data_IF_267009302373
#
_entry.id   IF_267009302373
#
_cell.length_a   1.000
_cell.length_b   1.000
_cell.length_c   1.000
_cell.angle_alpha   90.00
_cell.angle_beta   90.00
_cell.angle_gamma   90.00
#
_symmetry.space_group_name_H-M   'P 1'
#
loop_
_entity.id
_entity.type
_entity.pdbx_description
1 polymer ?
#
# COMPACT_ATOMS: atom_id res chain seq x y z
N UNK A 1 30.13 2.00 3.46
CA UNK A 1 30.64 1.33 4.92
C UNK A 1 29.13 0.99 5.70
N UNK A 2 29.58 0.16 6.39
CA UNK A 2 29.07 -0.40 7.82
C UNK A 2 29.42 -0.42 9.29
N UNK A 3 28.82 0.15 9.96
CA UNK A 3 28.84 0.47 11.68
C UNK A 3 28.02 -0.28 12.56
N UNK A 4 28.55 -1.27 12.82
CA UNK A 4 27.76 -1.83 14.20
C UNK A 4 28.05 -1.73 15.73
N UNK A 5 26.58 -1.18 16.48
CA UNK A 5 26.36 -0.57 17.35
C UNK A 5 25.70 -1.85 18.61
N UNK A 6 26.53 -2.45 19.41
CA UNK A 6 25.28 -3.07 20.35
C UNK A 6 25.01 -2.29 21.60
N UNK A 7 24.32 -2.11 22.55
CA UNK A 7 24.30 -1.42 23.71
C UNK A 7 24.02 -0.02 23.45
N UNK A 8 23.46 1.02 22.50
CA UNK A 8 23.75 2.00 21.89
C UNK A 8 22.51 2.90 22.44
N UNK A 9 22.83 3.72 21.80
CA UNK A 9 21.80 5.25 22.27
C UNK A 9 21.59 6.22 20.74
N UNK A 10 20.40 6.78 20.56
CA UNK A 10 19.98 7.63 19.11
C UNK A 10 21.58 8.63 19.36
N UNK A 11 22.33 8.97 20.29
CA UNK A 11 23.23 9.78 20.17
C UNK A 11 24.53 9.48 19.87
N UNK A 12 24.65 7.96 20.49
CA UNK A 12 25.97 7.49 20.04
C UNK A 12 25.32 6.56 18.01
N UNK A 13 24.54 6.66 17.88
CA UNK A 13 23.63 6.46 16.45
C UNK A 13 24.15 7.99 15.80
N UNK A 14 23.43 8.63 15.90
CA UNK A 14 23.95 9.94 15.18
C UNK A 14 25.23 10.23 14.99
N UNK A 15 26.19 10.19 16.05
CA UNK A 15 27.87 10.42 15.95
C UNK A 15 28.74 9.26 14.74
N UNK A 16 27.67 8.01 14.62
CA UNK A 16 28.31 6.85 13.71
C UNK A 16 27.68 7.73 12.58
N UNK A 17 26.48 8.24 12.24
CA UNK A 17 26.11 8.61 11.05
C UNK A 17 27.03 9.84 10.59
N UNK A 18 27.90 10.66 11.50
CA UNK A 18 28.29 11.90 11.13
C UNK A 18 29.81 11.41 10.70
N UNK A 19 30.37 10.14 11.73
CA UNK A 19 31.56 9.51 11.23
C UNK A 19 31.53 9.08 9.91
N UNK A 20 30.35 8.11 9.95
CA UNK A 20 30.13 7.42 8.12
C UNK A 20 30.49 8.37 7.06
N UNK A 21 29.94 9.44 6.97
CA UNK A 21 30.25 10.43 5.97
C UNK A 21 31.49 11.18 5.76
N UNK A 22 31.94 11.44 6.66
CA UNK A 22 33.54 12.03 7.41
C UNK A 22 34.43 10.98 6.39
N UNK A 23 34.10 9.68 6.66
CA UNK A 23 35.01 8.64 6.03
C UNK A 23 34.86 8.25 4.89
N UNK A 24 33.65 8.42 3.75
CA UNK A 24 33.63 8.37 2.99
C UNK A 24 33.66 10.23 1.62
N UNK A 25 34.24 10.65 2.54
CA UNK A 25 34.46 12.24 1.90
C UNK A 25 33.20 12.84 1.18
N UNK A 26 31.43 12.12 1.67
CA UNK A 26 30.74 13.38 1.25
C UNK A 26 30.12 14.19 2.24
N UNK A 27 29.64 15.27 2.48
CA UNK A 27 29.67 16.23 3.29
C UNK A 27 28.05 16.54 3.26
N UNK A 28 27.35 16.48 1.81
CA UNK A 28 26.13 15.84 2.13
C UNK A 28 25.49 15.40 1.37
N UNK A 29 24.52 14.50 1.57
CA UNK A 29 23.35 13.63 0.41
C UNK A 29 22.48 14.51 0.48
N UNK A 30 22.01 14.84 -0.68
CA UNK A 30 20.55 15.43 -1.09
C UNK A 30 19.28 14.10 -1.03
N UNK A 31 19.51 14.00 0.79
CA UNK A 31 18.32 12.93 0.75
C UNK A 31 16.84 13.99 1.05
N UNK A 32 15.44 13.87 0.05
CA UNK A 32 14.57 14.45 0.41
C UNK A 32 13.52 13.88 1.36
N UNK A 33 13.46 12.81 2.03
CA UNK A 33 13.00 12.44 2.71
C UNK A 33 13.29 11.55 3.91
N UNK A 34 12.79 11.15 5.31
CA UNK A 34 13.25 10.03 6.35
C UNK A 34 12.31 9.05 6.14
N UNK A 35 12.38 8.20 5.86
CA UNK A 35 11.31 7.21 5.88
C UNK A 35 11.73 5.60 6.99
N UNK A 36 10.81 5.54 7.79
CA UNK A 36 10.63 5.12 8.97
C UNK A 36 10.04 3.35 8.98
N UNK A 37 10.73 2.71 8.63
CA UNK A 37 9.76 1.23 8.30
C UNK A 37 10.26 0.60 9.75
N UNK A 38 8.64 0.24 9.96
CA UNK A 38 8.14 -0.12 11.33
C UNK A 38 7.74 -1.95 11.40
N UNK A 39 8.63 -3.16 11.74
CA UNK A 39 8.74 -4.31 11.07
C UNK A 39 9.26 -5.13 12.11
N UNK A 40 8.92 -6.50 12.44
CA UNK A 40 9.42 -7.16 12.84
C UNK A 40 11.13 -7.97 12.04
N UNK A 41 11.80 -8.93 12.63
CA UNK A 41 13.06 -9.10 12.03
C UNK A 41 12.49 -10.12 11.07
N UNK A 42 12.06 -10.53 10.81
CA UNK A 42 10.96 -11.51 10.00
C UNK A 42 11.45 -11.07 8.36
N UNK A 43 10.29 -10.28 8.67
CA UNK A 43 9.79 -8.87 7.32
C UNK A 43 10.84 -7.95 7.22
N UNK A 44 12.00 -8.01 7.91
CA UNK A 44 13.24 -7.05 8.01
C UNK A 44 13.79 -6.63 6.96
N UNK A 45 14.31 -7.58 5.98
CA UNK A 45 14.88 -7.74 5.21
C UNK A 45 14.04 -7.41 3.76
N UNK A 46 12.99 -7.97 3.62
CA UNK A 46 12.36 -7.51 2.23
C UNK A 46 11.74 -6.17 2.54
N UNK A 47 11.05 -5.77 3.36
CA UNK A 47 11.13 -3.88 3.52
C UNK A 47 12.04 -3.20 3.28
N UNK A 48 13.65 -4.01 3.90
CA UNK A 48 14.82 -3.01 3.30
C UNK A 48 14.92 -3.04 1.93
N UNK A 49 14.88 -4.20 1.47
CA UNK A 49 15.44 -4.63 -0.05
C UNK A 49 14.44 -3.22 -0.33
N UNK A 50 12.99 -3.16 -0.97
CA UNK A 50 12.18 -2.72 -0.94
C UNK A 50 12.53 -1.10 -1.17
N UNK A 51 12.48 -0.45 0.12
CA UNK A 51 13.12 0.75 0.06
C UNK A 51 13.93 1.14 -0.54
N UNK A 52 15.29 0.45 -0.36
CA UNK A 52 16.58 0.52 -1.20
C UNK A 52 16.44 0.75 -2.75
N UNK A 53 15.42 -0.25 -3.17
CA UNK A 53 15.11 -0.01 -4.25
C UNK A 53 14.33 1.49 -4.55
N UNK A 54 13.43 1.53 -3.84
CA UNK A 54 12.29 3.05 -4.02
C UNK A 54 13.55 3.98 -3.67
N UNK A 55 14.46 4.31 -3.21
CA UNK A 55 15.19 5.17 -2.81
C UNK A 55 16.12 6.01 -4.08
N UNK A 56 16.40 5.13 -5.39
CA UNK A 56 16.65 5.59 -6.16
C UNK A 56 16.17 6.41 -7.40
N UNK A 57 14.76 6.44 -6.77
CA UNK A 57 13.72 7.56 -7.29
C UNK A 57 13.65 8.80 -6.15
N UNK A 58 13.45 7.89 -4.63
CA UNK A 58 13.31 9.13 -3.59
C UNK A 58 14.99 8.80 -2.66
N UNK A 59 15.89 9.75 -2.75
CA UNK A 59 16.88 9.53 -2.31
C UNK A 59 16.95 9.87 -0.08
N UNK A 60 16.72 8.85 0.25
CA UNK A 60 16.28 9.25 1.89
C UNK A 60 17.39 8.54 2.80
N UNK A 61 16.88 9.07 4.25
CA UNK A 61 17.30 8.62 5.72
C UNK A 61 16.49 7.52 5.47
N UNK A 62 16.83 6.37 5.35
CA UNK A 62 16.02 4.70 5.82
C UNK A 62 16.19 4.82 7.36
N UNK A 63 14.83 4.79 8.36
CA UNK A 63 15.15 4.09 9.98
C UNK A 63 14.25 2.67 10.17
N UNK A 64 14.75 1.69 10.18
CA UNK A 64 14.35 0.22 9.57
C UNK A 64 14.08 0.16 11.41
N UNK A 65 12.88 0.24 12.19
CA UNK A 65 12.49 -0.09 13.70
C UNK A 65 12.23 -1.24 13.74
N UNK A 66 12.94 -2.25 13.92
CA UNK A 66 12.73 -3.76 14.46
C UNK A 66 12.71 -4.09 15.81
N UNK A 67 11.37 -3.88 16.03
CA UNK A 67 10.43 -4.11 17.16
C UNK A 67 10.51 -5.75 18.04
N UNK A 68 11.86 -5.87 18.35
CA UNK A 68 11.77 -7.51 18.93
C UNK A 68 11.21 -7.56 20.12
N UNK A 69 9.89 -8.48 19.50
CA UNK A 69 8.88 -9.00 20.89
C UNK A 69 9.83 -9.85 21.32
N UNK A 70 9.74 -10.23 22.80
CA UNK A 70 10.64 -10.89 23.90
C UNK A 70 9.65 -11.94 23.61
N UNK A 71 10.16 -13.26 23.40
CA UNK A 71 9.68 -14.74 23.74
C UNK A 71 9.47 -15.04 25.07
N UNK A 72 10.17 -14.35 26.15
CA UNK A 72 10.41 -15.13 27.36
C UNK A 72 10.37 -13.52 28.46
N UNK A 73 9.33 -14.39 29.63
CA UNK A 73 9.76 -12.97 30.47
C UNK A 73 10.65 -12.68 30.84
N UNK A 74 11.72 -12.97 30.93
CA UNK A 74 13.35 -12.49 31.46
C UNK A 74 13.91 -11.63 30.47
N UNK A 75 13.57 -12.22 29.51
CA UNK A 75 14.01 -11.49 28.17
C UNK A 75 13.03 -9.85 27.51
N UNK A 76 12.45 -9.72 28.71
CA UNK A 76 11.44 -8.68 28.71
C UNK A 76 11.68 -7.58 29.59
N UNK A 77 13.07 -7.82 30.43
CA UNK A 77 13.47 -6.91 31.17
C UNK A 77 14.89 -6.64 31.19
N UNK A 78 15.62 -6.86 29.83
CA UNK A 78 17.03 -6.46 29.09
C UNK A 78 16.40 -5.66 28.26
N UNK A 79 15.80 -4.32 28.70
CA UNK A 79 15.53 -2.75 27.55
C UNK A 79 16.88 -3.03 27.38
N UNK A 80 17.58 -2.76 25.96
CA UNK A 80 18.62 -2.42 25.03
C UNK A 80 18.03 -2.03 23.59
N UNK A 81 18.77 -0.95 23.11
CA UNK A 81 18.79 -0.69 21.72
C UNK A 81 20.22 -1.45 20.99
N UNK A 82 20.08 -1.78 19.77
CA UNK A 82 21.63 -2.23 18.76
C UNK A 82 21.12 -1.72 17.83
N UNK A 83 22.13 -1.20 17.13
CA UNK A 83 22.08 -0.30 15.67
C UNK A 83 22.92 -0.82 14.57
N UNK A 84 22.79 -0.75 13.54
CA UNK A 84 23.67 -1.18 12.24
C UNK A 84 23.42 0.32 11.23
N UNK A 85 24.40 1.04 11.09
CA UNK A 85 24.30 1.98 10.48
C UNK A 85 25.35 1.81 9.41
N UNK A 86 24.56 1.85 8.13
CA UNK A 86 25.34 2.07 6.43
C UNK A 86 25.13 3.17 6.23
N UNK A 87 26.09 3.50 5.53
CA UNK A 87 26.57 4.69 4.62
C UNK A 87 27.47 4.46 3.52
N UNK A 88 27.37 5.16 2.12
CA UNK A 88 27.63 4.78 1.13
C UNK A 88 27.08 3.62 -0.01
N UNK A 89 27.83 2.91 -0.46
CA UNK A 89 27.39 1.91 -1.03
C UNK A 89 26.48 0.71 -0.27
N UNK A 90 26.89 0.59 0.70
CA UNK A 90 26.25 -0.28 1.61
C UNK A 90 24.74 0.11 1.98
N UNK A 91 24.40 1.39 1.88
CA UNK A 91 22.90 2.35 2.06
C UNK A 91 22.47 2.43 0.72
N UNK A 92 22.45 2.34 -0.81
CA UNK A 92 21.77 2.48 -1.34
C UNK A 92 22.00 3.88 -1.83
N UNK A 93 21.42 4.73 -2.20
CA UNK A 93 21.45 6.57 -2.76
C UNK A 93 21.91 7.15 -1.17
N UNK A 94 21.31 6.73 0.05
CA UNK A 94 20.84 7.11 1.26
C UNK A 94 21.63 6.95 2.67
N UNK A 95 21.43 7.21 3.28
CA UNK A 95 21.69 6.79 4.65
C UNK A 95 20.41 5.67 5.23
N UNK A 96 20.87 4.33 5.54
CA UNK A 96 20.58 3.47 6.39
C UNK A 96 20.80 2.90 7.62
N UNK A 97 19.65 3.48 8.30
CA UNK A 97 20.04 2.65 10.25
C UNK A 97 19.24 1.49 10.40
N UNK A 98 19.39 0.24 10.46
CA UNK A 98 18.49 -0.41 11.31
C UNK A 98 18.49 -1.13 12.61
N UNK A 99 17.52 -0.57 13.26
CA UNK A 99 17.69 -0.22 15.15
C UNK A 99 16.96 -1.50 15.28
N UNK A 100 17.36 -2.02 16.18
CA UNK A 100 16.72 -3.51 16.80
C UNK A 100 16.62 -3.04 18.66
N UNK A 101 15.44 -3.35 18.76
CA UNK A 101 15.06 -2.40 19.95
C UNK A 101 14.63 -4.19 20.92
N UNK A 102 14.67 -3.85 21.72
CA UNK A 102 14.49 -4.81 22.96
C UNK A 102 13.60 -4.22 24.45
N UNK A 103 12.90 -5.07 25.16
CA UNK A 103 12.50 -4.68 26.27
C UNK A 103 11.91 -3.50 26.05
N UNK A 104 11.74 -2.93 27.25
CA UNK A 104 10.51 -2.13 27.08
C UNK A 104 10.82 -1.23 25.88
N UNK A 105 12.05 -0.40 25.34
CA UNK A 105 12.35 0.15 24.69
C UNK A 105 11.44 -0.03 23.42
N UNK A 106 10.84 -0.62 23.25
CA UNK A 106 9.97 -1.21 22.16
C UNK A 106 8.84 -0.48 21.87
N UNK A 107 8.24 -0.09 23.50
CA UNK A 107 7.03 1.24 23.56
C UNK A 107 7.48 2.37 23.45
N UNK A 108 8.63 2.63 23.07
CA UNK A 108 9.39 4.01 23.37
C UNK A 108 10.11 3.84 22.23
N UNK A 109 9.75 3.45 20.77
CA UNK A 109 10.78 3.71 19.71
C UNK A 109 10.49 5.12 18.95
N UNK A 110 9.88 5.90 19.42
CA UNK A 110 9.16 6.89 18.76
C UNK A 110 10.56 8.51 19.66
N UNK A 111 11.41 7.87 20.76
CA UNK A 111 12.13 8.64 21.36
C UNK A 111 13.55 8.28 20.98
N UNK A 112 13.80 7.21 20.29
CA UNK A 112 14.81 6.47 19.61
C UNK A 112 14.82 6.96 17.77
N UNK A 113 13.64 7.28 17.29
CA UNK A 113 13.84 7.55 16.45
C UNK A 113 13.83 9.37 15.78
N UNK A 114 13.21 9.90 16.96
CA UNK A 114 12.84 11.49 16.99
C UNK A 114 14.46 12.02 16.21
N UNK A 115 15.43 11.98 17.34
CA UNK A 115 16.63 12.60 17.03
C UNK A 115 17.63 12.07 15.85
N UNK A 116 17.33 11.01 15.21
CA UNK A 116 17.60 10.09 13.97
C UNK A 116 17.22 10.91 13.04
N UNK A 117 15.97 11.15 12.53
CA UNK A 117 15.14 12.32 11.46
C UNK A 117 16.10 13.80 10.37
N UNK A 118 15.80 13.40 9.97
CA UNK A 118 16.44 14.72 8.95
C UNK A 118 15.14 15.81 9.58
N UNK A 119 15.99 17.06 10.11
CA UNK A 119 15.01 18.25 10.53
C UNK A 119 14.20 19.15 9.32
N UNK A 120 14.85 19.24 8.65
CA UNK A 120 14.42 19.99 7.17
C UNK A 120 13.85 18.96 6.24
N UNK A 121 13.48 17.48 6.03
CA UNK A 121 12.75 16.80 5.38
C UNK A 121 11.81 16.30 5.69
N UNK A 122 10.59 15.58 4.72
CA UNK A 122 9.50 15.45 5.24
C UNK A 122 9.82 13.73 6.03
N UNK A 123 9.00 12.94 6.69
CA UNK A 123 9.09 11.62 7.32
C UNK A 123 7.92 11.44 7.13
N UNK A 124 8.03 10.16 6.51
CA UNK A 124 7.21 8.85 6.02
C UNK A 124 7.32 7.53 7.04
N UNK A 125 6.19 7.41 7.38
CA UNK A 125 6.01 6.09 8.32
C UNK A 125 5.26 5.02 7.70
N UNK A 126 6.56 3.51 7.39
CA UNK A 126 5.71 2.34 6.89
C UNK A 126 5.76 1.09 7.99
N UNK A 127 4.50 0.52 7.87
CA UNK A 127 4.13 -0.39 8.19
C UNK A 127 4.05 -1.58 7.08
N UNK A 128 4.86 -2.20 6.99
CA UNK A 128 5.11 -3.96 6.03
C UNK A 128 4.39 -5.00 6.11
N UNK A 129 4.18 -5.02 7.53
CA UNK A 129 3.46 -5.69 8.40
C UNK A 129 2.46 -5.40 9.73
N UNK A 130 2.45 -5.82 10.53
CA UNK A 130 1.07 -5.52 11.73
C UNK A 130 1.19 -3.79 12.20
N UNK A 131 0.64 -3.50 11.12
CA UNK A 131 0.37 -1.84 10.79
C UNK A 131 -0.93 -1.71 12.22
N UNK A 132 -0.49 -1.10 12.77
CA UNK A 132 -1.93 0.02 13.84
C UNK A 132 -2.77 0.65 13.00
N UNK A 133 -4.08 0.09 13.51
CA UNK A 133 -5.43 0.35 13.21
C UNK A 133 -5.88 1.73 12.87
N UNK A 134 -5.19 2.86 13.96
CA UNK A 134 -4.86 4.11 13.82
C UNK A 134 -3.41 4.31 13.42
N UNK A 135 -3.01 4.58 12.32
CA UNK A 135 -1.52 5.08 12.57
C UNK A 135 -1.68 6.60 12.83
N UNK A 136 -2.58 7.65 12.74
CA UNK A 136 -2.09 8.68 13.14
C UNK A 136 -2.08 8.78 14.72
N UNK A 137 -2.31 7.96 15.79
CA UNK A 137 -2.24 7.85 16.67
C UNK A 137 -0.88 6.98 16.89
N UNK A 138 -0.42 5.97 16.78
CA UNK A 138 0.81 5.16 16.95
C UNK A 138 1.93 6.30 17.22
N UNK A 139 2.81 5.87 18.31
CA UNK A 139 3.75 7.41 18.57
C UNK A 139 4.59 7.21 17.52
N UNK A 140 5.05 6.85 16.77
CA UNK A 140 6.04 6.35 15.33
C UNK A 140 5.23 7.43 14.02
N UNK A 141 3.90 7.16 13.91
CA UNK A 141 2.90 7.87 12.89
C UNK A 141 3.24 9.08 13.83
N UNK A 142 2.92 9.57 14.99
CA UNK A 142 2.81 10.97 15.05
C UNK A 142 3.97 12.37 14.75
N UNK A 143 4.85 11.07 14.58
CA UNK A 143 6.11 12.52 13.58
C UNK A 143 6.16 12.59 11.96
N UNK A 144 4.88 11.76 11.51
CA UNK A 144 5.48 11.85 9.94
C UNK A 144 3.58 12.67 9.45
N UNK A 145 4.34 13.06 8.25
CA UNK A 145 3.34 13.62 7.18
C UNK A 145 2.56 12.66 6.65
N UNK A 146 2.93 11.31 5.99
CA UNK A 146 2.59 10.28 5.68
C UNK A 146 2.62 8.98 6.17
N UNK A 147 1.67 8.37 5.91
CA UNK A 147 1.34 7.12 7.22
C UNK A 147 0.95 6.04 6.23
N UNK A 148 2.05 4.75 5.69
CA UNK A 148 1.70 3.85 5.21
C UNK A 148 1.65 2.37 5.48
N UNK A 149 0.27 2.05 5.27
CA UNK A 149 0.46 0.57 5.61
C UNK A 149 -0.25 -0.33 4.66
N UNK A 150 -0.12 -1.86 4.56
CA UNK A 150 -0.60 -2.61 3.63
C UNK A 150 -1.55 -3.45 3.82
N UNK A 151 -2.67 -3.54 3.72
CA UNK A 151 -3.74 -4.24 4.52
C UNK A 151 -4.54 -5.60 3.38
N UNK A 152 -3.57 -5.71 2.50
CA UNK A 152 -2.75 -7.15 1.88
C UNK A 152 -1.93 -8.09 2.66
N UNK A 153 -1.19 -7.30 3.53
CA UNK A 153 -0.40 -8.31 4.51
C UNK A 153 -0.97 -8.60 6.12
N UNK A 154 -2.40 -7.91 6.44
CA UNK A 154 -3.23 -8.57 7.43
C UNK A 154 -3.95 -9.78 7.65
N UNK A 155 -4.03 -10.11 8.76
CA UNK A 155 -4.47 -11.22 9.00
C UNK A 155 -5.79 -11.34 8.82
N UNK A 156 -6.45 -10.19 8.85
CA UNK A 156 -7.85 -10.10 8.79
C UNK A 156 -8.24 -8.71 7.93
N UNK A 157 -8.12 -8.66 6.82
CA UNK A 157 -7.69 -7.71 5.58
C UNK A 157 -9.03 -6.81 5.93
N UNK A 158 -10.38 -7.61 5.66
CA UNK A 158 -11.46 -6.57 5.31
C UNK A 158 -11.84 -5.97 6.77
N UNK A 159 -11.54 -6.23 7.80
CA UNK A 159 -12.12 -6.15 8.85
C UNK A 159 -11.05 -4.80 9.45
N UNK A 160 -9.98 -4.97 9.54
CA UNK A 160 -9.15 -3.96 9.15
C UNK A 160 -9.10 -2.39 8.19
N UNK A 161 -9.39 -3.24 7.15
CA UNK A 161 -9.96 -2.04 6.27
C UNK A 161 -11.33 -1.34 6.63
N UNK A 162 -12.02 -1.96 7.56
CA UNK A 162 -13.28 -1.34 7.79
C UNK A 162 -12.68 -0.32 9.12
N UNK A 163 -12.47 -1.26 10.10
CA UNK A 163 -11.57 -0.64 11.39
C UNK A 163 -10.67 1.19 10.47
N UNK A 164 -9.73 0.97 9.36
CA UNK A 164 -9.03 1.95 9.00
C UNK A 164 -10.12 2.83 8.68
N UNK A 165 -11.40 2.66 7.84
CA UNK A 165 -12.27 3.82 7.55
C UNK A 165 -12.40 4.46 8.59
N UNK A 166 -12.81 3.67 10.27
CA UNK A 166 -13.54 4.70 11.18
C UNK A 166 -12.47 5.42 12.06
N UNK A 167 -10.99 4.95 11.67
CA UNK A 167 -9.84 5.84 12.32
C UNK A 167 -8.98 6.78 11.28
N UNK A 168 -9.47 7.25 9.81
CA UNK A 168 -9.16 7.71 8.83
C UNK A 168 -8.36 9.05 9.65
N UNK A 169 -7.29 9.24 9.08
CA UNK A 169 -6.50 10.34 9.44
C UNK A 169 -5.66 10.90 8.09
N UNK A 170 -5.86 12.55 7.44
CA UNK A 170 -5.19 13.24 6.80
C UNK A 170 -3.70 12.49 6.03
N UNK A 171 -3.16 12.14 5.48
CA UNK A 171 -2.00 11.91 5.38
C UNK A 171 -1.52 10.28 5.62
N UNK A 172 -2.61 9.14 6.02
CA UNK A 172 -2.84 7.77 5.96
C UNK A 172 -2.62 7.51 4.07
N UNK A 173 -2.76 6.26 4.12
CA UNK A 173 -2.88 5.60 3.06
C UNK A 173 -2.38 3.77 3.13
N UNK A 174 -2.59 3.15 2.39
CA UNK A 174 -2.68 1.85 2.04
C UNK A 174 -1.97 1.26 0.94
N UNK A 175 -0.63 0.31 0.77
CA UNK A 175 -0.28 -0.43 -0.27
C UNK A 175 -1.39 -0.92 -1.21
N UNK A 176 -3.04 -1.46 -0.66
CA UNK A 176 -3.67 -1.80 -1.32
C UNK A 176 -4.16 -0.79 -2.31
N UNK A 177 -4.11 0.50 -2.15
CA UNK A 177 -4.78 1.52 -2.66
C UNK A 177 -4.07 1.98 -4.35
N UNK A 178 -2.81 1.63 -3.82
CA UNK A 178 -1.13 1.74 -4.74
C UNK A 178 -1.47 0.95 -5.82
N UNK A 179 -1.97 -0.43 -5.20
CA UNK A 179 -2.03 -2.02 -5.82
C UNK A 179 -3.01 -1.13 -7.02
N UNK A 180 -3.54 -0.84 -6.94
CA UNK A 180 -4.97 -0.49 -7.63
C UNK A 180 -4.83 0.72 -8.53
N UNK A 181 -3.76 1.90 -8.57
CA UNK A 181 -3.52 2.64 -9.42
C UNK A 181 -3.56 2.43 -10.56
N UNK A 182 -2.76 1.82 -11.77
CA UNK A 182 -3.01 1.33 -12.84
C UNK A 182 -4.44 1.13 -13.43
N UNK A 183 -5.18 0.32 -12.63
CA UNK A 183 -6.89 0.04 -12.51
C UNK A 183 -7.39 1.02 -12.09
N UNK A 184 -7.47 1.47 -11.61
CA UNK A 184 -8.06 3.35 -11.66
C UNK A 184 -7.93 4.02 -12.78
N UNK A 185 -6.53 4.28 -13.20
CA UNK A 185 -6.08 4.74 -14.49
C UNK A 185 -6.95 4.49 -15.70
N UNK A 186 -6.76 2.95 -16.05
CA UNK A 186 -7.18 2.80 -17.07
C UNK A 186 -8.69 2.17 -17.49
N UNK A 187 -9.50 2.51 -16.01
CA UNK A 187 -11.02 2.47 -16.08
C UNK A 187 -11.71 3.70 -16.42
N UNK A 188 -10.50 4.84 -15.79
CA UNK A 188 -11.19 6.31 -15.95
C UNK A 188 -10.99 6.27 -17.52
N UNK A 189 -9.41 5.95 -18.10
CA UNK A 189 -9.19 6.29 -19.19
C UNK A 189 -9.52 5.86 -20.53
N UNK A 190 -10.62 3.97 -19.73
CA UNK A 190 -11.33 3.79 -20.91
C UNK A 190 -13.17 4.47 -21.30
N UNK A 191 -13.28 5.27 -20.21
CA UNK A 191 -14.25 6.27 -19.68
C UNK A 191 -14.87 7.13 -20.33
N UNK A 192 -13.31 7.91 -20.88
CA UNK A 192 -13.12 8.93 -20.96
C UNK A 192 -13.23 8.85 -22.96
N UNK A 193 -12.93 7.53 -23.29
CA UNK A 193 -13.05 7.50 -24.81
C UNK A 193 -14.59 7.43 -24.99
N UNK A 194 -15.61 7.15 -24.43
CA UNK A 194 -17.20 7.28 -24.65
C UNK A 194 -17.56 7.77 -24.16
N UNK A 195 -19.05 8.34 -24.76
CA UNK A 195 -20.04 9.48 -23.94
C UNK A 195 -21.16 8.57 -23.46
N UNK A 196 -20.93 7.59 -22.56
CA UNK A 196 -22.28 6.79 -21.97
C UNK A 196 -22.22 6.88 -20.78
N UNK A 197 -23.58 6.37 -19.92
CA UNK A 197 -23.99 6.56 -18.75
C UNK A 197 -23.48 5.01 -17.84
N UNK A 198 -22.37 4.77 -17.29
CA UNK A 198 -22.69 3.62 -15.92
C UNK A 198 -24.13 2.97 -15.60
N UNK A 199 -24.13 2.12 -15.48
CA UNK A 199 -25.73 1.75 -14.73
C UNK A 199 -25.16 0.70 -13.74
N UNK A 200 -23.90 -0.40 -13.77
CA UNK A 200 -23.37 -0.81 -12.71
C UNK A 200 -22.11 -1.32 -12.51
N UNK A 201 -21.56 -1.83 -12.34
CA UNK A 201 -20.38 -2.54 -12.48
C UNK A 201 -20.21 -3.84 -11.58
N UNK A 202 -19.00 -4.72 -11.77
CA UNK A 202 -18.53 -6.06 -11.57
C UNK A 202 -17.14 -5.62 -11.15
N UNK A 203 -16.32 -6.23 -9.92
CA UNK A 203 -15.43 -6.34 -9.51
C UNK A 203 -14.53 -7.81 -9.26
N UNK A 204 -13.56 -8.78 -9.94
CA UNK A 204 -13.78 -9.58 -9.93
C UNK A 204 -12.04 -9.76 -9.31
N UNK A 205 -12.37 -10.93 -8.19
CA UNK A 205 -10.77 -11.15 -7.88
C UNK A 205 -11.11 -12.50 -6.63
N UNK A 206 -9.53 -12.28 -5.85
CA UNK A 206 -8.96 -13.17 -4.60
C UNK A 206 -10.10 -12.87 -3.83
N UNK A 207 -10.43 -13.69 -2.92
CA UNK A 207 -11.50 -13.49 -1.54
C UNK A 207 -10.90 -12.72 -0.62
N UNK A 208 -11.19 -11.91 0.46
CA UNK A 208 -11.25 -11.12 1.08
C UNK A 208 -9.64 -10.45 0.52
N UNK A 209 -9.40 -9.65 -0.31
CA UNK A 209 -8.55 -9.10 -0.88
C UNK A 209 -9.12 -7.35 -1.03
N UNK A 210 -8.04 -6.89 -0.43
CA UNK A 210 -8.89 -5.74 0.08
C UNK A 210 -8.54 -4.54 -1.16
N UNK A 211 -7.88 -4.99 -2.13
CA UNK A 211 -7.57 -4.19 -3.43
C UNK A 211 -9.17 -4.03 -4.28
N UNK A 212 -9.75 -5.53 -4.40
CA UNK A 212 -11.30 -5.73 -4.64
C UNK A 212 -11.84 -4.65 -3.94
N UNK A 213 -11.98 -4.64 -2.74
CA UNK A 213 -13.12 -3.88 -1.74
C UNK A 213 -12.58 -2.40 -1.96
N UNK A 214 -11.40 -1.94 -2.22
CA UNK A 214 -11.43 -0.35 -2.48
C UNK A 214 -11.70 -0.23 -3.78
N UNK A 215 -11.11 -0.88 -4.99
CA UNK A 215 -12.00 -1.10 -5.95
C UNK A 215 -13.50 -0.83 -6.19
N UNK A 216 -13.91 -1.71 -5.73
CA UNK A 216 -15.53 -1.81 -5.44
C UNK A 216 -15.62 -0.59 -4.86
N UNK A 217 -15.63 -0.16 -4.02
CA UNK A 217 -15.83 1.09 -3.38
C UNK A 217 -15.40 2.38 -3.99
N UNK A 218 -14.55 2.56 -4.67
CA UNK A 218 -14.17 3.62 -5.57
C UNK A 218 -15.27 4.01 -6.75
N UNK A 219 -15.32 2.71 -7.61
CA UNK A 219 -16.24 2.70 -8.35
C UNK A 219 -17.67 3.16 -7.87
N UNK A 220 -18.14 2.38 -6.84
CA UNK A 220 -19.57 3.03 -6.31
C UNK A 220 -19.86 4.27 -5.88
N UNK A 221 -18.50 4.65 -5.10
CA UNK A 221 -18.27 6.47 -4.92
C UNK A 221 -18.25 7.29 -5.66
N UNK A 222 -17.49 6.86 -7.00
CA UNK A 222 -17.74 7.66 -8.08
C UNK A 222 -18.82 8.16 -9.20
N UNK A 223 -19.33 6.88 -8.94
CA UNK A 223 -20.22 6.34 -10.30
C UNK A 223 -22.32 6.55 -9.64
N UNK A 224 -21.84 6.24 -8.61
CA UNK A 224 -23.21 6.23 -8.08
C UNK A 224 -24.06 5.18 -8.47
N UNK A 225 -23.47 3.89 -8.61
CA UNK A 225 -23.77 2.87 -9.19
C UNK A 225 -23.70 1.42 -8.59
N UNK A 226 -24.95 0.79 -8.68
CA UNK A 226 -24.90 -0.58 -7.72
C UNK A 226 -22.98 -1.37 -8.00
N UNK A 227 -22.53 -1.61 -7.39
CA UNK A 227 -21.06 -2.33 -7.69
C UNK A 227 -21.12 -3.95 -6.70
N UNK A 228 -20.69 -4.60 -8.08
CA UNK A 228 -21.20 -6.63 -6.88
C UNK A 228 -19.50 -6.80 -7.35
N UNK A 229 -19.66 -7.72 -6.70
CA UNK A 229 -18.15 -8.57 -6.25
C UNK A 229 -17.83 -9.82 -6.38
N UNK A 230 -17.33 -10.65 -7.24
CA UNK A 230 -17.01 -12.02 -7.99
C UNK A 230 -16.15 -12.46 -7.16
N UNK A 231 -16.07 -13.96 -7.10
CA UNK A 231 -14.94 -14.48 -6.58
C UNK A 231 -13.98 -14.77 -7.91
N UNK A 232 -12.92 -14.88 -8.01
CA UNK A 232 -11.82 -15.43 -8.63
C UNK A 232 -11.23 -16.52 -8.15
N UNK A 233 -10.61 -17.53 -9.55
CA UNK A 233 -9.32 -17.82 -8.53
C UNK A 233 -7.96 -17.40 -9.12
N UNK A 234 -7.93 -16.06 -9.84
CA UNK A 234 -6.84 -15.97 -10.09
C UNK A 234 -5.97 -14.44 -9.16
N UNK A 235 -4.73 -14.62 -8.64
CA UNK A 235 -4.03 -13.76 -7.75
C UNK A 235 -4.60 -12.23 -7.91
N UNK A 236 -5.13 -12.14 -6.87
CA UNK A 236 -5.92 -10.49 -6.29
C UNK A 236 -6.98 -10.43 -7.58
N UNK A 237 -6.65 -9.21 -8.10
CA UNK A 237 -7.89 -8.31 -9.12
C UNK A 237 -7.69 -9.44 -10.51
N UNK A 238 -8.88 -9.65 -10.80
CA UNK A 238 -8.84 -10.55 -12.58
C UNK A 238 -9.42 -9.71 -13.38
N UNK A 239 -10.73 -9.42 -12.78
CA UNK A 239 -11.28 -8.57 -13.72
C UNK A 239 -12.06 -7.07 -13.21
N UNK A 240 -12.43 -6.08 -14.18
CA UNK A 240 -13.37 -5.49 -13.99
C UNK A 240 -14.58 -5.03 -15.19
N UNK A 241 -15.97 -5.08 -14.83
CA UNK A 241 -16.81 -5.28 -16.09
C UNK A 241 -17.66 -4.15 -15.51
N UNK A 242 -17.99 -3.17 -16.62
CA UNK A 242 -18.83 -2.00 -16.29
C UNK A 242 -19.92 -2.34 -17.15
N UNK A 243 -21.26 -2.01 -17.40
CA UNK A 243 -22.20 -1.93 -17.89
C UNK A 243 -22.88 -0.38 -18.05
N UNK A 244 -22.58 -0.27 -19.63
CA UNK A 244 -22.99 1.14 -20.22
C UNK A 244 -24.51 1.46 -20.82
N UNK A 245 -24.72 2.02 -21.39
CA UNK A 245 -25.72 2.64 -22.34
C UNK A 245 -25.41 2.31 -24.01
N UNK A 246 -23.85 2.64 -24.19
CA UNK A 246 -23.46 1.99 -25.09
C UNK A 246 -22.58 0.80 -25.26
N UNK A 247 -23.24 -0.07 -24.37
CA UNK A 247 -22.33 -1.33 -23.93
C UNK A 247 -21.57 -1.99 -22.84
N UNK A 248 -20.80 -2.82 -23.03
CA UNK A 248 -20.17 -2.98 -21.30
C UNK A 248 -18.39 -2.28 -22.09
N UNK A 249 -17.96 -1.96 -20.96
CA UNK A 249 -16.12 -1.82 -21.19
C UNK A 249 -15.84 -3.47 -20.15
N UNK A 250 -15.14 -4.17 -20.51
CA UNK A 250 -14.45 -5.17 -19.69
C UNK A 250 -12.89 -4.92 -19.57
N UNK A 251 -12.09 -5.06 -18.59
CA UNK A 251 -11.09 -5.05 -18.13
C UNK A 251 -10.24 -6.30 -17.41
N UNK A 252 -10.24 -7.33 -18.92
CA UNK A 252 -9.88 -8.79 -18.13
C UNK A 252 -8.46 -8.92 -17.48
N UNK A 253 -8.00 -9.66 -16.80
CA UNK A 253 -6.62 -9.64 -16.70
C UNK A 253 -6.06 -11.45 -16.59
N UNK A 254 -7.01 -12.22 -17.11
CA UNK A 254 -7.30 -13.75 -16.67
C UNK A 254 -5.59 -14.34 -16.40
N UNK A 255 -4.24 -13.94 -16.78
CA UNK A 255 -3.00 -14.24 -16.76
C UNK A 255 -2.28 -13.90 -15.60
N UNK A 256 -3.15 -12.58 -15.09
CA UNK A 256 -2.14 -11.86 -13.74
C UNK A 256 -0.89 -11.02 -14.44
N UNK A 257 -0.66 -10.66 -15.47
CA UNK A 257 0.43 -10.31 -16.41
C UNK A 257 0.01 -9.42 -17.08
N UNK A 258 -0.87 -9.41 -18.73
CA UNK A 258 -1.41 -8.73 -19.59
C UNK A 258 -2.78 -8.77 -19.14
N UNK A 259 -3.78 -7.31 -19.25
CA UNK A 259 -5.19 -7.40 -19.44
C UNK A 259 -5.20 -7.25 -21.14
N UNK A 260 -6.88 -7.62 -21.28
CA UNK A 260 -7.59 -7.43 -21.90
C UNK A 260 -8.23 -5.93 -22.16
N UNK A 261 -8.71 -4.78 -22.33
CA UNK A 261 -9.56 -3.93 -22.33
C UNK A 261 -10.21 -4.06 -23.69
N UNK A 262 -11.52 -4.25 -23.47
CA UNK A 262 -12.46 -4.74 -24.35
C UNK A 262 -13.19 -2.92 -24.32
N UNK A 263 -14.16 -2.77 -25.17
CA UNK A 263 -14.91 -1.63 -25.17
C UNK A 263 -16.23 -1.85 -26.58
N UNK A 264 -17.11 -1.83 -26.28
CA UNK A 264 -17.96 -2.19 -27.40
C UNK A 264 -18.24 -1.13 -28.77
N UNK A 265 -18.06 -1.96 -29.84
CA UNK A 265 -17.76 -1.71 -31.19
C UNK A 265 -16.15 -0.89 -31.48
N UNK A 266 -15.17 -1.45 -30.55
CA UNK A 266 -13.95 -0.84 -30.57
C UNK A 266 -13.19 -2.32 -30.62
N UNK A 267 -11.76 -1.86 -31.34
CA UNK A 267 -11.10 -3.39 -31.35
C UNK A 267 -10.01 -3.83 -29.98
N UNK A 268 -10.25 -4.43 -29.71
CA UNK A 268 -9.66 -5.21 -27.78
C UNK A 268 -8.45 -4.30 -28.03
N UNK A 269 -7.58 -4.35 -27.10
CA UNK A 269 -6.33 -3.45 -26.83
C UNK A 269 -5.55 -4.55 -25.75
N UNK A 270 -4.20 -4.89 -25.82
CA UNK A 270 -3.74 -5.47 -24.91
C UNK A 270 -3.29 -4.62 -23.84
N UNK A 271 -3.25 -4.17 -22.35
CA UNK A 271 -2.46 -3.66 -21.49
C UNK A 271 -1.81 -4.13 -20.49
N UNK A 272 -0.74 -3.11 -20.32
CA UNK A 272 0.21 -4.03 -18.83
C UNK A 272 -0.09 -3.56 -17.63
N UNK A 273 -0.90 -4.81 -17.23
CA UNK A 273 -1.55 -4.37 -15.65
C UNK A 273 -0.83 -5.75 -14.82
N UNK A 274 0.60 -5.65 -15.38
CA UNK A 274 1.19 -6.95 -14.36
C UNK A 274 1.12 -6.38 -13.21
N UNK A 275 0.93 -7.62 -12.04
CA UNK A 275 1.62 -7.45 -10.28
C UNK A 275 2.79 -6.83 -10.14
N UNK A 276 2.48 -5.41 -9.04
CA UNK A 276 3.72 -4.64 -8.55
C UNK A 276 4.27 -5.16 -7.28
N UNK A 277 5.88 -5.06 -7.60
CA UNK A 277 6.30 -5.52 -6.57
C UNK A 277 6.30 -4.05 -5.37
N UNK A 278 6.73 -4.19 -3.90
CA UNK A 278 5.94 -3.44 -3.05
C UNK A 278 7.22 -2.44 -3.20
N UNK A 279 8.38 -2.08 -3.62
CA UNK A 279 9.11 -1.42 -4.07
C UNK A 279 8.93 -0.49 -4.95
N UNK A 280 7.79 -1.09 -5.82
CA UNK A 280 6.90 -0.25 -7.30
C UNK A 280 6.27 0.96 -5.96
N UNK A 281 5.56 0.21 -5.33
CA UNK A 281 3.98 0.49 -4.43
C UNK A 281 4.89 1.51 -3.43
N UNK A 282 6.00 1.45 -3.04
CA UNK A 282 6.25 2.28 -1.71
C UNK A 282 7.04 3.86 -2.67
N UNK A 283 7.68 3.36 -3.89
CA UNK A 283 8.00 4.42 -4.78
C UNK A 283 6.80 5.76 -5.10
N UNK A 284 6.07 4.85 -5.02
CA UNK A 284 4.35 5.72 -5.73
C UNK A 284 3.87 6.69 -4.78
N UNK A 285 4.08 5.96 -3.79
CA UNK A 285 3.65 6.31 -2.48
C UNK A 285 4.53 7.94 -1.94
N UNK A 286 5.88 7.61 -2.53
CA UNK A 286 6.59 8.37 -2.03
C UNK A 286 6.78 9.71 -3.00
N UNK A 287 6.52 9.98 -4.24
CA UNK A 287 6.13 10.69 -4.77
C UNK A 287 5.36 11.87 -4.55
N UNK A 288 4.28 12.00 -3.96
CA UNK A 288 3.48 12.84 -3.33
C UNK A 288 2.96 12.21 -1.47
N UNK A 289 3.56 13.48 -1.05
CA UNK A 289 3.01 13.63 0.21
C UNK A 289 1.62 13.93 1.21
N UNK A 290 1.37 14.39 -0.08
CA UNK A 290 -0.21 15.25 0.35
C UNK A 290 -1.42 14.15 0.73
N UNK A 291 -2.55 14.51 1.42
CA UNK A 291 -3.13 13.01 1.36
C UNK A 291 -4.15 13.20 0.37
N UNK A 292 -4.24 11.98 -0.25
CA UNK A 292 -5.21 11.28 -1.08
C UNK A 292 -6.72 11.39 -1.03
N UNK A 293 -7.26 12.18 -1.12
CA UNK A 293 -8.82 12.51 -0.93
C UNK A 293 -9.54 11.68 -1.78
N UNK A 294 -9.02 10.76 -2.63
CA UNK A 294 -9.73 9.45 -2.99
C UNK A 294 -9.76 8.65 -3.01
N UNK A 295 -8.76 8.35 -1.89
CA UNK A 295 -8.61 6.92 -1.47
C UNK A 295 -9.65 7.66 -0.10
N UNK A 296 -9.40 9.02 0.18
CA UNK A 296 -10.52 9.02 2.20
C UNK A 296 -11.69 8.59 1.40
N UNK A 297 -12.14 9.01 0.03
CA UNK A 297 -13.61 9.17 -0.16
C UNK A 297 -14.20 7.35 -0.29
N UNK A 298 -13.16 6.45 -1.02
CA UNK A 298 -13.59 5.28 -1.32
C UNK A 298 -13.19 4.57 0.06
N UNK A 299 -12.77 4.70 0.92
CA UNK A 299 -12.83 4.29 1.95
C UNK A 299 -13.88 4.70 2.85
N UNK A 300 -14.18 5.90 3.13
CA UNK A 300 -15.06 6.41 3.67
C UNK A 300 -17.00 6.19 2.81
N UNK A 301 -16.65 5.08 2.21
CA UNK A 301 -17.93 4.60 1.54
C UNK A 301 -18.65 3.20 2.49
N UNK A 302 -17.26 2.64 2.38
CA UNK A 302 -17.33 1.54 3.73
C UNK A 302 -17.67 0.25 2.77
N UNK A 303 -17.33 -1.21 2.79
CA UNK A 303 -17.85 -2.34 3.01
C UNK A 303 -19.06 -3.17 2.87
N UNK A 304 -19.74 -2.03 3.87
CA UNK A 304 -20.95 -2.65 3.82
C UNK A 304 -21.89 -2.28 3.04
N UNK A 305 -21.78 -1.20 2.74
CA UNK A 305 -22.49 -0.45 1.56
C UNK A 305 -22.62 -0.95 0.00
N UNK A 306 -21.68 -1.97 -0.41
CA UNK A 306 -21.61 -2.51 -1.41
C UNK A 306 -22.71 -3.76 -1.93
N UNK A 307 -23.56 -3.40 -2.73
CA UNK A 307 -24.58 -4.56 -2.93
C UNK A 307 -25.66 -4.11 -1.93
N UNK A 308 -25.89 -3.00 -1.29
CA UNK A 308 -26.99 -2.83 -1.23
C UNK A 308 -28.35 -2.23 -1.66
N UNK A 309 -27.72 -1.86 -3.06
CA UNK A 309 -28.29 -1.24 -4.22
C UNK A 309 -29.28 -2.55 -4.89
N UNK A 310 -27.81 -3.59 -5.05
CA UNK A 310 -29.06 -4.67 -5.84
C UNK A 310 -29.69 -5.20 -4.84
N UNK A 311 -29.73 -5.46 -3.85
CA UNK A 311 -30.47 -6.24 -2.95
C UNK A 311 -32.07 -5.22 -2.93
N UNK A 312 -31.59 -4.08 -2.31
CA UNK A 312 -33.22 -2.79 -3.06
C UNK A 312 -33.99 -3.18 -4.13
N UNK A 313 -33.24 -3.36 -5.04
CA UNK A 313 -33.97 -3.50 -6.95
C UNK A 313 -34.30 -5.15 -6.87
N UNK A 314 -33.61 -5.75 -5.92
CA UNK A 314 -34.67 -7.24 -5.80
C UNK A 314 -35.49 -7.00 -5.39
N UNK A 315 -35.58 -6.22 -3.88
CA UNK A 315 -36.84 -6.42 -3.45
C UNK A 315 -37.65 -5.73 -3.77
N UNK A 316 -37.29 -4.21 -4.98
CA UNK A 316 -38.13 -3.83 -5.75
C UNK A 316 -39.27 -4.81 -6.38
N UNK A 317 -38.29 -4.95 -7.71
CA UNK A 317 -38.58 -6.59 -8.15
C UNK A 317 -39.77 -7.50 -7.66
N UNK A 318 -39.16 -8.48 -6.84
CA UNK A 318 -40.30 -9.25 -5.82
C UNK A 318 -41.14 -8.84 -5.78
N UNK A 319 -41.49 -7.37 -5.07
CA UNK A 319 -42.72 -6.51 -4.82
C UNK A 319 -43.41 -6.46 -5.98
N UNK A 320 -43.20 -6.24 -7.34
CA UNK A 320 -43.82 -6.23 -8.48
C UNK A 320 -44.27 -6.99 -9.43
N UNK A 321 -43.57 -8.16 -8.77
CA UNK A 321 -44.24 -9.88 -9.12
C UNK A 321 -45.14 -10.27 -8.74
N UNK A 322 -45.68 -9.46 -7.41
CA UNK A 322 -46.32 -10.01 -6.40
C UNK A 322 -48.06 -9.13 -6.53
N UNK A 323 -47.89 -8.61 -7.66
CA UNK A 323 -49.73 -7.88 -7.60
C UNK A 323 -49.96 -8.17 -8.73
N UNK A 324 -49.95 -8.68 -9.83
CA UNK A 324 -50.31 -9.20 -11.06
C UNK A 324 -51.36 -11.26 -10.60
N UNK A 325 -52.08 -10.82 -10.14
CA UNK A 325 -53.07 -12.34 -9.69
C UNK A 325 -54.39 -12.51 -8.75
N UNK A 326 -55.26 -11.78 -9.19
CA UNK A 326 -56.31 -11.92 -8.88
C UNK A 326 -57.69 -11.19 -8.79
N UNK A 327 -58.41 -11.59 -9.37
CA UNK A 327 -59.54 -10.60 -9.80
C UNK A 327 -61.26 -11.53 -9.21
N UNK A 328 -62.13 -11.07 -8.83
CA UNK A 328 -63.09 -11.39 -7.91
C UNK A 328 -64.28 -12.79 -8.62
N UNK A 329 -64.48 -12.87 -7.25
CA UNK A 329 -66.10 -13.73 -6.94
C UNK A 329 -66.13 -13.74 -5.70
N UNK A 330 -67.76 -13.50 -5.59
CA UNK A 330 -68.49 -12.90 -4.77
C UNK A 330 -69.03 -14.47 -3.94
N UNK A 331 -69.70 -13.84 -2.44
CA UNK A 331 -70.53 -15.27 -1.84
C UNK A 331 -70.54 -14.79 -0.37
N UNK A 332 -71.56 -14.06 0.18
CA UNK A 332 -72.95 -13.84 1.29
C UNK A 332 -72.20 -13.97 2.69
N UNK A 333 -72.37 -12.97 3.75
CA UNK A 333 -73.45 -13.20 5.13
C UNK A 333 -72.80 -14.22 5.86
N UNK A 334 -72.41 -13.45 7.31
CA UNK A 334 -72.19 -14.58 8.49
C UNK A 334 -72.11 -13.21 9.59
N UNK A 335 -73.19 -13.48 11.05
CA UNK A 335 -73.59 -12.77 11.17
C UNK A 335 -72.56 -12.88 12.98
N UNK A 336 -71.99 -12.12 13.83
CA UNK A 336 -72.19 -12.26 15.12
C UNK A 336 -71.24 -11.58 16.14
N UNK A 337 -71.44 -10.31 16.81
CA UNK A 337 -71.12 -9.72 17.85
C UNK A 337 -69.95 -8.62 17.60
N UNK A 338 -69.59 -7.72 18.20
CA UNK A 338 -69.73 -6.98 19.50
C UNK A 338 -68.50 -7.73 20.60
N UNK A 339 -67.45 -7.03 21.31
CA UNK A 339 -67.65 -5.90 22.18
C UNK A 339 -66.58 -4.82 22.32
N UNK A 340 -66.75 -4.27 22.53
CA UNK A 340 -65.24 -2.87 23.41
C UNK A 340 -64.13 -2.93 22.94
N UNK A 341 -63.35 -1.73 23.05
CA UNK A 341 -64.04 -0.24 23.27
C UNK A 341 -62.58 0.62 23.54
N UNK A 342 -62.80 1.64 23.59
CA UNK A 342 -61.63 2.79 24.30
C UNK A 342 -60.84 3.23 22.90
N UNK A 343 -60.85 4.35 22.17
CA UNK A 343 -60.13 5.76 22.90
C UNK A 343 -58.76 5.44 23.56
N UNK A 344 -57.98 6.51 23.00
CA UNK A 344 -57.72 7.70 22.15
C UNK A 344 -56.64 8.33 22.02
N UNK A 345 -56.06 8.69 20.49
CA UNK A 345 -56.30 9.99 20.31
C UNK A 345 -55.83 11.32 21.02
N UNK A 346 -54.76 11.49 20.90
CA UNK A 346 -54.17 12.39 20.24
C UNK A 346 -54.03 13.73 20.78
N UNK A 347 -52.99 14.65 20.94
CA UNK A 347 -52.49 16.22 20.96
C UNK A 347 -51.26 16.40 21.11
N UNK A 348 -50.77 17.40 20.64
CA UNK A 348 -50.03 18.58 20.72
C UNK A 348 -50.24 19.66 20.40
N UNK A 349 -49.91 21.03 20.99
CA UNK A 349 -49.14 21.37 20.60
C UNK A 349 -48.17 22.44 21.83
N UNK A 350 -47.50 23.46 21.49
CA UNK A 350 -46.58 24.60 21.56
C UNK A 350 -46.22 24.97 22.60
N UNK A 351 -44.89 25.97 22.53
CA UNK A 351 -44.41 27.26 23.07
C UNK A 351 -44.92 27.58 24.55
N UNK A 352 -43.75 28.48 25.15
CA UNK A 352 -42.71 29.20 24.46
C UNK A 352 -41.43 29.23 26.01
N UNK A 353 -40.62 30.13 25.30
CA UNK A 353 -40.18 31.56 25.71
C UNK A 353 -39.22 31.14 26.77
N UNK A 354 -38.12 31.29 27.25
CA UNK A 354 -36.75 32.33 27.69
C UNK A 354 -35.42 31.80 27.14
N UNK A 355 -34.78 33.10 26.81
CA UNK A 355 -34.46 34.39 27.13
C UNK A 355 -33.37 34.55 28.84
N UNK A 356 -32.20 34.84 29.18
CA UNK A 356 -31.40 35.75 27.74
C UNK A 356 -30.15 35.98 28.44
N UNK A 357 -29.18 36.72 27.49
CA UNK A 357 -27.73 37.16 27.72
C UNK A 357 -26.78 36.04 27.95
N UNK A 358 -25.44 36.88 27.16
CA UNK A 358 -25.28 38.33 27.11
C UNK A 358 -23.82 38.39 26.87
N UNK A 359 -22.94 38.35 25.63
CA UNK A 359 -21.41 38.65 25.87
C UNK A 359 -21.31 39.45 24.36
N UNK A 360 -21.15 40.51 24.16
CA UNK A 360 -19.71 40.57 22.70
C UNK A 360 -18.82 40.05 22.57
N UNK A 361 -18.05 40.00 21.40
CA UNK A 361 -18.14 39.84 20.08
C UNK A 361 -17.62 41.58 20.02
N UNK A 362 -16.57 41.65 19.38
CA UNK A 362 -15.65 42.44 18.89
C UNK A 362 -15.23 41.87 17.21
N UNK A 363 -15.25 42.80 15.88
CA UNK A 363 -14.50 42.55 15.15
C UNK A 363 -13.04 43.37 15.12
N UNK A 364 -12.39 43.02 14.16
CA UNK A 364 -11.47 44.24 13.90
C UNK A 364 -10.61 43.58 12.66
N UNK A 365 -10.80 44.03 11.08
CA UNK A 365 -10.06 43.73 9.85
C UNK A 365 -10.55 44.74 9.30
N UNK A 366 -9.85 45.66 8.33
CA UNK A 366 -8.96 45.02 7.74
C UNK A 366 -7.65 46.09 7.35
N UNK A 367 -6.61 45.45 6.85
CA UNK A 367 -5.74 46.24 6.26
C UNK A 367 -5.40 45.32 4.33
N UNK A 368 -5.24 45.81 3.50
CA UNK A 368 -4.68 45.82 2.09
C UNK A 368 -3.78 46.60 2.22
N UNK A 369 -1.99 46.35 1.53
CA UNK A 369 -1.10 46.84 0.64
C UNK A 369 -0.29 46.10 0.16
N UNK A 370 -0.34 46.70 -1.11
CA UNK A 370 0.70 45.89 -2.19
C UNK A 370 0.89 46.66 -3.34
N UNK A 371 1.50 47.45 -3.83
CA UNK A 371 3.08 46.22 -4.02
C UNK A 371 4.36 47.66 -4.39
N UNK A 372 5.55 47.03 -4.22
CA UNK A 372 6.81 47.72 -4.67
C UNK A 372 7.23 47.46 -5.48
N UNK A 373 7.99 47.82 -6.47
CA UNK A 373 8.07 47.67 -7.90
C UNK A 373 9.98 47.51 -8.26
N UNK A 374 10.32 46.47 -8.97
CA UNK A 374 11.40 46.60 -10.17
C UNK A 374 12.36 47.40 -9.93
N UNK A 375 13.53 46.25 -9.50
CA UNK A 375 14.83 46.36 -10.67
C UNK A 375 14.95 45.13 -11.33
N UNK A 376 16.36 45.85 -12.54
CA UNK A 376 16.57 45.35 -13.80
C UNK A 376 17.64 45.87 -14.53
N UNK A 377 18.20 45.33 -15.19
CA UNK A 377 19.65 45.07 -15.72
C UNK A 377 20.46 44.22 -15.02
N UNK A 378 21.77 43.19 -15.44
CA UNK A 378 22.26 43.82 -17.07
C UNK A 378 22.38 42.06 -18.00
N UNK A 379 22.26 42.24 -19.07
CA UNK A 379 23.26 41.46 -19.59
C UNK A 379 23.91 42.30 -20.72
N UNK A 380 25.20 41.85 -21.11
CA UNK A 380 26.08 42.10 -21.99
C UNK A 380 26.24 40.79 -23.32
N UNK A 381 25.36 41.40 -24.55
CA UNK A 381 25.15 40.20 -25.58
C UNK A 381 26.74 40.93 -26.57
N UNK A 382 26.70 39.23 -27.73
CA UNK A 382 27.53 39.59 -28.72
C UNK A 382 29.34 40.15 -28.86
N UNK A 383 30.20 39.34 -29.63
CA UNK A 383 29.67 38.64 -31.01
C UNK A 383 31.37 38.14 -31.27
N UNK A 384 30.91 37.60 -32.17
CA UNK A 384 31.91 37.36 -33.59
C UNK A 384 32.82 36.33 -33.09
N UNK A 385 32.84 34.91 -33.28
CA UNK A 385 33.07 34.05 -34.96
C UNK A 385 34.44 34.12 -35.04
N UNK A 386 35.06 33.13 -36.01
CA UNK A 386 36.11 32.51 -36.56
C UNK A 386 37.31 31.87 -35.91
N UNK A 387 37.37 30.96 -36.30
CA UNK A 387 37.41 29.98 -37.53
C UNK A 387 38.36 28.38 -37.54
N UNK A 388 37.97 27.68 -38.58
CA UNK A 388 38.30 26.54 -38.92
C UNK A 388 39.82 26.11 -39.01
N UNK A 389 40.07 24.73 -38.61
CA UNK A 389 40.86 24.24 -39.38
C UNK A 389 40.80 22.72 -38.66
N UNK A 390 41.09 21.46 -40.09
CA UNK A 390 40.72 20.23 -40.12
C UNK A 390 42.12 19.50 -40.43
N UNK A 391 42.57 18.21 -40.15
CA UNK A 391 43.32 17.17 -40.57
C UNK A 391 43.26 16.19 -39.61
N UNK A 392 43.34 15.10 -39.71
CA UNK A 392 42.24 13.62 -41.15
C UNK A 392 43.89 13.27 -41.01
N UNK A 393 43.39 11.85 -41.54
CA UNK A 393 44.40 10.29 -41.70
C UNK A 393 45.12 10.00 -40.18
N UNK A 394 45.38 8.93 -39.56
CA UNK A 394 45.23 8.17 -40.96
C UNK A 394 44.84 6.48 -39.93
N UNK A 395 44.73 5.54 -40.66
CA UNK A 395 44.25 3.85 -40.20
C UNK A 395 45.26 2.70 -40.83
N UNK A 396 45.01 2.05 -39.96
CA UNK A 396 45.21 0.22 -40.79
C UNK A 396 45.60 -0.05 -39.05
N UNK A 397 45.42 -1.86 -38.94
CA UNK A 397 45.16 -2.77 -40.34
C UNK A 397 46.10 -3.83 -39.78
N UNK A 398 45.19 -4.98 -39.87
CA UNK A 398 46.08 -6.91 -39.45
C UNK A 398 46.02 -6.91 -37.84
N UNK A 399 45.99 -7.66 -37.24
CA UNK A 399 45.85 -8.82 -38.01
C UNK A 399 46.29 -10.45 -37.54
N UNK A 400 46.45 -11.33 -37.15
CA UNK A 400 46.78 -12.43 -37.22
C UNK A 400 48.21 -12.91 -36.56
N UNK A 401 47.29 -14.31 -35.94
CA UNK A 401 48.73 -15.32 -36.13
C UNK A 401 49.67 -15.84 -34.90
N UNK A 402 49.59 -17.19 -34.29
CA UNK A 402 50.71 -18.22 -33.54
C UNK A 402 51.30 -17.80 -32.77
N UNK A 403 51.89 -18.68 -31.62
CA UNK A 403 51.84 -20.46 -31.65
C UNK A 403 53.06 -21.10 -30.48
N UNK A 404 53.11 -22.01 -30.18
CA UNK A 404 53.75 -22.94 -29.64
C UNK A 404 55.06 -22.23 -28.43
N UNK A 405 55.65 -22.91 -27.78
CA UNK A 405 55.78 -24.00 -26.96
C UNK A 405 56.43 -24.13 -25.60
N UNK A 406 56.71 -24.49 -24.81
CA UNK A 406 56.94 -25.84 -24.74
C UNK A 406 57.02 -25.95 -22.66
N UNK A 407 56.50 -27.41 -22.50
CA UNK A 407 57.64 -28.82 -22.24
C UNK A 407 58.24 -28.20 -20.79
N UNK A 408 58.58 -29.43 -19.48
CA UNK A 408 57.64 -30.60 -19.46
C UNK A 408 57.30 -30.78 -17.76
N UNK A 409 56.99 -31.95 -17.07
CA UNK A 409 57.71 -33.49 -17.46
C UNK A 409 56.39 -34.00 -16.56
N UNK A 410 56.55 -35.57 -16.47
CA UNK A 410 55.35 -36.57 -15.35
C UNK A 410 56.69 -37.57 -15.31
N UNK A 411 56.31 -38.55 -14.32
CA UNK A 411 55.35 -39.10 -13.91
C UNK A 411 54.73 -39.26 -12.15
N UNK A 412 54.76 -40.30 -11.67
CA UNK A 412 54.75 -41.62 -12.02
C UNK A 412 53.52 -42.14 -9.97
N UNK A 413 53.10 -43.30 -10.53
CA UNK A 413 52.59 -44.57 -11.04
C UNK A 413 51.48 -45.24 -10.02
N UNK A 414 51.05 -45.76 -11.19
CA UNK A 414 49.95 -47.51 -10.00
C UNK A 414 49.25 -47.47 -9.22
N UNK A 415 48.13 -47.69 -9.67
CA UNK A 415 47.22 -48.51 -8.35
C UNK A 415 47.43 -50.07 -8.97
N UNK A 416 47.09 -51.19 -7.80
CA UNK A 416 45.29 -51.66 -8.25
C UNK A 416 44.83 -52.31 -6.72
N UNK A 417 43.25 -52.02 -6.79
CA UNK A 417 42.33 -52.89 -7.04
C UNK A 417 41.63 -53.78 -5.91
N UNK A 418 40.76 -54.17 -5.79
CA UNK A 418 39.34 -54.81 -5.12
C UNK A 418 39.49 -54.96 -3.44
N UNK A 419 38.41 -55.33 -3.34
CA UNK A 419 37.11 -55.58 -2.70
C UNK A 419 35.77 -55.62 -2.19
N UNK A 420 34.98 -56.42 -2.76
CA UNK A 420 33.33 -55.80 -2.57
C UNK A 420 32.76 -56.65 -1.27
N UNK A 421 31.33 -56.09 -0.68
CA UNK A 421 30.76 -57.18 0.22
C UNK A 421 28.95 -56.33 -0.04
N UNK A 422 28.17 -57.03 -0.16
CA UNK A 422 26.75 -56.57 -0.24
C UNK A 422 26.54 -56.55 1.57
N UNK A 423 25.45 -55.42 1.94
CA UNK A 423 23.85 -55.70 2.03
C UNK A 423 22.94 -54.96 2.27
N UNK A 424 21.71 -55.11 1.98
CA UNK A 424 20.31 -54.67 1.89
C UNK A 424 19.99 -53.98 3.54
N UNK A 425 19.01 -53.19 3.78
CA UNK A 425 18.47 -52.18 5.08
C UNK A 425 17.45 -53.21 5.99
N UNK A 426 17.34 -53.10 7.43
CA UNK A 426 16.34 -53.78 7.69
C UNK A 426 15.63 -52.74 9.31
N UNK A 427 14.11 -52.37 9.15
CA UNK A 427 13.36 -52.75 9.82
C UNK A 427 13.06 -51.87 10.96
N UNK A 428 12.19 -50.94 10.98
CA UNK A 428 10.98 -51.13 12.17
C UNK A 428 11.22 -50.26 13.24
N UNK A 429 10.70 -49.46 13.97
CA UNK A 429 9.04 -49.61 14.13
C UNK A 429 8.23 -48.40 14.34
N UNK A 430 7.09 -47.77 13.82
CA UNK A 430 5.94 -47.46 13.75
C UNK A 430 4.67 -47.49 15.26
N UNK A 431 3.94 -46.38 15.92
CA UNK A 431 3.08 -46.90 16.31
C UNK A 431 2.11 -46.08 16.39
N UNK A 432 0.71 -46.63 16.11
CA UNK A 432 -0.80 -45.63 16.18
C UNK A 432 -0.99 -45.20 17.28
N UNK A 433 -1.52 -43.66 16.81
CA UNK A 433 -2.56 -43.28 17.37
C UNK A 433 -3.89 -43.37 16.65
N UNK A 434 -5.07 -43.82 17.05
CA UNK A 434 -6.15 -43.68 16.65
C UNK A 434 -7.10 -42.70 16.57
N UNK A 435 -8.04 -42.20 15.85
CA UNK A 435 -8.94 -41.33 15.52
C UNK A 435 -10.25 -42.37 16.16
N UNK A 436 -11.08 -41.67 17.03
CA UNK A 436 -12.63 -41.96 16.93
C UNK A 436 -13.51 -41.57 16.56
N UNK A 437 -14.29 -42.00 15.51
CA UNK A 437 -15.33 -41.19 15.15
C UNK A 437 -16.79 -41.43 15.47
N UNK A 438 -18.35 -41.12 16.27
CA UNK A 438 -19.49 -41.53 16.48
C UNK A 438 -19.96 -40.17 16.62
N UNK A 439 -21.69 -41.01 16.46
CA UNK A 439 -22.55 -40.10 15.71
C UNK A 439 -24.00 -39.97 16.80
N UNK A 440 -24.46 -39.07 16.61
CA UNK A 440 -25.98 -39.30 16.70
C UNK A 440 -26.36 -39.60 18.54
N UNK A 441 -26.65 -38.14 19.21
CA UNK A 441 -28.30 -37.98 19.58
C UNK A 441 -28.49 -36.46 19.21
#
# INVERSE_FOLDING_TARGET
MKIDLTDTTASKINKALVQGRRAIGTPAVGMVLTLVIVTDEENAYDALKAASEASREHPSRTLVVIKRVSRSPRDRTSSRLDAEVRVGADAGTGETVVLRLYGEVVNHAQSVVLPLLLPDAPTVVWWPVNAPLDPAQDPLGTLAQRRVTDTYAAERPIEELTARAEAYHPGDTDLSWTRITPWRSMLAAALDQVTCEVTAAEVEGEEFNPSVELLAMWLADRLSVPVERTLSTGPGLTGVRMETTCGPIVLDRADGSLATLSIQGQPDRAVALKRRETSELIAEELRRLDPDDTYASALRYGVDRLGEATRADTSSSLRRSGDEGSAPGAGEQGVGARDNGSEAASEAPSEAKAASSGGKAEKKAPARKAPARKATADEPSSDKSLGESASDKSASGNASSDKSSSGNASPDNSSPDKSSSDRAPAKKATKKATAKKAAAK
#
